data_IF_073388456789
#
_entry.id   IF_073388456789
#
_cell.length_a   1.000
_cell.length_b   1.000
_cell.length_c   1.000
_cell.angle_alpha   90.00
_cell.angle_beta   90.00
_cell.angle_gamma   90.00
#
_symmetry.space_group_name_H-M   'P 1'
#
loop_
_entity.id
_entity.type
_entity.pdbx_description
1 polymer ?
#
# COMPACT_ATOMS: atom_id res chain seq x y z
N UNK A 1 -11.92 8.83 -6.97
CA UNK A 1 -11.79 8.34 -5.14
C UNK A 1 -12.65 6.54 -5.72
N UNK A 2 -11.13 6.04 -5.34
CA UNK A 2 -12.17 4.38 -4.89
C UNK A 2 -12.10 4.11 -3.77
N UNK A 3 -13.28 3.40 -3.49
CA UNK A 3 -13.91 3.14 -1.96
C UNK A 3 -13.03 1.74 -1.92
N UNK A 4 -11.98 1.61 -0.91
CA UNK A 4 -11.27 0.60 -0.23
C UNK A 4 -12.24 -0.02 0.69
N UNK A 5 -12.72 0.33 2.24
CA UNK A 5 -13.43 -0.52 3.23
C UNK A 5 -14.12 0.42 4.20
N UNK A 6 -14.36 -0.01 5.08
CA UNK A 6 -14.64 0.69 6.03
C UNK A 6 -13.43 0.90 7.15
N UNK A 7 -12.88 1.68 8.28
CA UNK A 7 -12.12 1.68 9.05
C UNK A 7 -12.33 0.58 9.87
N UNK A 8 -13.51 0.09 10.18
CA UNK A 8 -13.98 -1.35 11.32
C UNK A 8 -12.95 -2.37 10.48
N UNK A 9 -12.70 -2.42 9.30
CA UNK A 9 -13.08 -3.60 8.31
C UNK A 9 -11.12 -3.77 8.27
N UNK A 10 -10.67 -2.58 8.53
CA UNK A 10 -8.90 -2.90 8.10
C UNK A 10 -8.08 -2.81 9.64
N UNK A 11 -7.94 -2.84 10.61
CA UNK A 11 -7.40 -2.90 11.93
C UNK A 11 -5.55 -3.04 11.44
N UNK A 12 -4.95 -2.00 12.79
CA UNK A 12 -4.09 -1.58 12.86
C UNK A 12 -3.07 -2.78 11.99
N UNK A 13 -2.23 -3.07 11.43
CA UNK A 13 -1.43 -4.01 10.84
C UNK A 13 -1.53 -4.54 9.76
N UNK A 14 -2.75 -4.54 9.30
CA UNK A 14 -3.21 -5.45 8.16
C UNK A 14 -3.86 -4.32 6.98
N UNK A 15 -3.66 -5.04 5.54
CA UNK A 15 -3.74 -5.01 4.62
C UNK A 15 -4.96 -4.82 3.23
N UNK A 16 -5.53 -4.39 2.50
CA UNK A 16 -6.18 -4.60 1.64
C UNK A 16 -6.28 -4.28 0.17
N UNK A 17 -6.52 -4.92 -0.77
CA UNK A 17 -5.97 -4.71 -1.96
C UNK A 17 -8.02 -4.12 -2.73
N UNK A 18 -7.71 -2.88 -3.43
CA UNK A 18 -9.01 -2.67 -3.78
C UNK A 18 -9.32 -3.22 -5.46
N UNK A 19 -10.75 -3.45 -4.96
CA UNK A 19 -11.37 -4.17 -6.04
C UNK A 19 -11.49 -3.38 -7.92
N UNK A 20 -10.58 -3.68 -8.66
CA UNK A 20 -10.44 -2.90 -9.72
C UNK A 20 -9.30 -3.46 -10.79
N UNK A 21 -9.46 -2.88 -11.75
CA UNK A 21 -8.12 -3.43 -12.92
C UNK A 21 -6.72 -2.23 -12.30
N UNK A 22 -6.43 -1.72 -11.48
CA UNK A 22 -5.41 -1.33 -10.68
C UNK A 22 -4.61 -1.60 -9.89
N UNK A 23 -4.16 -2.72 -9.81
CA UNK A 23 -3.76 -3.20 -8.62
C UNK A 23 -3.23 -2.38 -7.19
N UNK A 24 -3.79 -2.15 -6.76
CA UNK A 24 -3.41 -1.19 -5.35
C UNK A 24 -3.71 -1.69 -4.21
N UNK A 25 -3.02 -1.32 -2.97
CA UNK A 25 -3.21 -1.66 -1.64
C UNK A 25 -3.61 -0.70 -0.80
N UNK A 26 -4.34 -0.91 0.35
CA UNK A 26 -4.22 -0.06 1.73
C UNK A 26 -3.79 -0.90 2.56
N UNK A 27 -2.86 0.10 3.42
CA UNK A 27 -2.25 -0.58 4.22
C UNK A 27 -2.10 0.42 5.79
N UNK A 28 -3.01 -0.49 6.85
CA UNK A 28 -3.09 0.19 8.29
C UNK A 28 -1.41 -0.01 8.63
N UNK A 29 -1.03 1.35 9.46
CA UNK A 29 0.26 1.58 10.48
C UNK A 29 0.44 2.84 10.92
N UNK A 30 0.72 2.58 12.02
CA UNK A 30 1.11 3.94 13.22
C UNK A 30 -0.01 5.05 13.31
N UNK A 31 -1.47 3.70 13.45
CA UNK A 31 -2.42 4.54 13.44
C UNK A 31 -2.99 5.80 12.18
N UNK A 32 -2.32 5.65 11.07
CA UNK A 32 -2.60 5.96 9.86
C UNK A 32 -2.84 4.93 8.40
N UNK A 33 -3.48 5.36 7.16
CA UNK A 33 -3.70 4.84 6.16
C UNK A 33 -2.86 4.83 5.21
N UNK A 34 -2.26 3.92 4.23
CA UNK A 34 -1.17 4.55 3.29
C UNK A 34 -1.82 3.44 2.07
N UNK A 35 -1.76 4.03 0.60
CA UNK A 35 -1.81 3.29 -0.52
C UNK A 35 -0.75 3.20 -1.56
N UNK A 36 -0.31 1.87 -1.46
CA UNK A 36 0.79 2.02 -2.84
C UNK A 36 0.11 1.00 -3.80
N UNK A 37 0.89 0.76 -4.89
CA UNK A 37 0.83 0.03 -5.71
C UNK A 37 1.16 -1.37 -5.16
N UNK A 38 -0.15 -2.29 -5.37
CA UNK A 38 -0.04 -3.88 -4.73
C UNK A 38 1.14 -4.80 -5.21
N UNK A 39 1.21 -4.84 -6.52
CA UNK A 39 2.73 -5.48 -7.34
C UNK A 39 4.07 -4.99 -6.78
N UNK A 40 4.76 -5.71 -6.19
CA UNK A 40 6.30 -5.55 -5.56
C UNK A 40 6.82 -5.24 -7.14
N UNK A 41 7.52 -4.19 -6.79
CA UNK A 41 8.32 -3.76 -7.80
C UNK A 41 9.46 -4.84 -8.14
N UNK A 42 9.69 -5.37 -7.36
CA UNK A 42 10.93 -6.56 -8.06
C UNK A 42 10.14 -7.98 -8.76
N UNK A 43 9.16 -8.18 -8.48
CA UNK A 43 8.34 -9.57 -9.20
C UNK A 43 7.10 -9.59 -8.74
N UNK A 44 5.93 -10.14 -9.29
CA UNK A 44 4.40 -10.42 -9.45
C UNK A 44 3.98 -10.88 -8.35
N UNK A 45 4.44 -10.14 -6.97
CA UNK A 45 3.90 -10.52 -5.58
C UNK A 45 2.47 -9.49 -5.39
N UNK A 46 1.81 -9.52 -4.55
CA UNK A 46 0.91 -8.80 -3.64
C UNK A 46 2.06 -8.37 -2.20
N UNK A 47 1.86 -6.90 -2.39
CA UNK A 47 2.17 -6.21 -1.09
C UNK A 47 1.27 -6.54 0.01
N UNK A 48 -0.37 -6.78 -0.36
CA UNK A 48 -1.34 -6.63 0.35
C UNK A 48 -0.73 -8.33 1.63
N UNK A 49 -0.71 -9.31 1.08
CA UNK A 49 -0.23 -10.42 1.35
C UNK A 49 1.08 -10.36 2.21
N UNK A 50 1.74 -8.93 2.22
CA UNK A 50 2.96 -9.28 3.12
C UNK A 50 2.86 -8.85 4.49
N UNK A 51 3.99 -8.55 5.33
CA UNK A 51 3.68 -8.55 6.35
C UNK A 51 4.30 -6.56 6.68
N UNK A 52 3.61 -6.16 7.77
CA UNK A 52 3.59 -4.56 8.35
C UNK A 52 4.41 -4.56 9.76
N UNK A 53 5.32 -4.06 9.38
CA UNK A 53 6.12 -3.43 10.79
C UNK A 53 6.86 -1.96 10.27
N UNK A 54 6.27 -0.98 11.88
CA UNK A 54 6.19 0.48 11.58
C UNK A 54 5.41 0.79 10.23
N UNK A 55 6.37 1.99 9.58
CA UNK A 55 5.42 2.13 8.63
C UNK A 55 5.99 1.59 7.18
N UNK A 56 6.62 0.02 6.68
CA UNK A 56 6.88 -0.38 5.88
C UNK A 56 6.11 -1.72 5.74
N UNK A 57 5.80 -2.39 4.96
CA UNK A 57 4.89 -3.16 4.23
C UNK A 57 6.93 -4.56 3.56
N UNK A 58 6.96 -5.74 4.22
CA UNK A 58 7.72 -6.73 3.81
C UNK A 58 7.22 -7.30 2.69
N UNK A 59 7.51 -7.81 1.51
CA UNK A 59 6.67 -8.35 0.41
C UNK A 59 7.09 -9.80 1.12
N UNK A 60 5.90 -10.50 0.29
CA UNK A 60 6.07 -12.21 1.24
C UNK A 60 7.02 -13.04 0.59
N UNK A 61 7.10 -12.60 -0.91
CA UNK A 61 7.88 -13.39 -1.78
C UNK A 61 9.98 -13.51 -1.13
N UNK A 62 10.34 -12.64 -1.32
CA UNK A 62 11.77 -12.26 -1.10
C UNK A 62 11.89 -10.92 -0.32
N UNK A 63 11.17 -10.79 0.84
CA UNK A 63 11.71 -10.15 1.79
C UNK A 63 11.76 -8.68 1.31
N UNK A 64 11.72 -8.31 0.39
CA UNK A 64 11.73 -6.43 -0.10
C UNK A 64 11.27 -5.72 0.39
N UNK A 65 11.15 -4.71 1.28
CA UNK A 65 10.76 -3.75 2.17
C UNK A 65 10.14 -2.71 1.62
N UNK A 66 9.04 -2.01 1.69
CA UNK A 66 8.98 -0.69 1.34
C UNK A 66 8.19 0.18 2.26
N UNK A 67 8.65 1.61 2.56
CA UNK A 67 8.43 2.56 3.16
C UNK A 67 6.63 2.40 2.58
N UNK A 68 5.96 2.98 3.09
CA UNK A 68 4.05 3.42 3.20
C UNK A 68 3.98 4.15 2.74
N UNK A 69 4.86 5.49 3.15
CA UNK A 69 4.97 6.90 2.79
C UNK A 69 5.17 7.23 1.44
N UNK A 70 6.34 6.86 0.89
CA UNK A 70 7.32 6.65 0.11
C UNK A 70 7.19 5.82 -0.97
N UNK A 71 6.79 4.83 -0.82
CA UNK A 71 6.90 3.60 -1.65
C UNK A 71 8.53 3.35 -1.78
N UNK A 72 9.29 3.84 -1.16
CA UNK A 72 11.02 3.87 -1.58
C UNK A 72 11.31 2.29 -1.13
N UNK A 73 12.26 1.14 -1.55
CA UNK A 73 12.85 -0.09 -1.39
C UNK A 73 13.80 0.55 -0.11
N UNK A 74 13.80 0.04 0.90
CA UNK A 74 14.85 -0.48 1.67
C UNK A 74 15.86 -1.77 2.09
N UNK A 75 15.48 -2.36 1.45
CA UNK A 75 16.58 -3.83 0.69
C UNK A 75 16.20 -4.03 -0.60
N UNK A 76 17.13 -4.36 -0.91
CA UNK A 76 17.10 -5.43 -2.27
C UNK A 76 16.17 -6.80 -1.82
N UNK A 77 15.63 -7.70 -2.39
CA UNK A 77 16.13 -7.49 -4.43
C UNK A 77 14.99 -6.40 -4.74
N UNK A 78 14.05 -5.17 -4.34
CA UNK A 78 13.68 -4.74 -4.90
C UNK A 78 14.54 -3.10 -4.96
N UNK A 79 14.49 -2.50 -6.14
CA UNK A 79 15.21 -1.36 -6.62
C UNK A 79 14.61 -0.35 -6.78
N UNK A 80 13.66 -0.66 -7.71
CA UNK A 80 12.30 0.79 -7.70
C UNK A 80 11.29 0.80 -6.78
N UNK A 81 10.73 2.22 -6.38
CA UNK A 81 9.97 2.41 -5.45
C UNK A 81 8.68 2.07 -6.32
N UNK A 82 7.86 1.89 -5.29
CA UNK A 82 5.99 1.36 -5.92
C UNK A 82 5.42 3.03 -5.54
N UNK A 83 4.11 3.29 -6.61
CA UNK A 83 3.79 4.82 -6.56
C UNK A 83 3.19 4.40 -5.29
N UNK A 84 2.73 5.64 -4.42
CA UNK A 84 1.93 5.90 -3.55
C UNK A 84 0.48 6.73 -4.28
N UNK A 85 -0.58 6.48 -3.49
CA UNK A 85 -1.85 7.37 -3.38
C UNK A 85 -2.34 7.79 -2.57
N UNK A 86 -3.13 9.23 -2.55
CA UNK A 86 -3.68 9.96 -1.68
C UNK A 86 -4.92 8.92 -1.19
N UNK A 87 -4.92 9.19 0.05
CA UNK A 87 -6.23 8.20 0.87
C UNK A 87 -6.77 9.35 1.58
N UNK A 88 -8.16 9.04 1.29
CA UNK A 88 -8.63 9.54 2.50
C UNK A 88 -9.85 8.88 3.05
N UNK A 89 -9.99 9.53 4.42
CA UNK A 89 -11.16 8.83 5.40
C UNK A 89 -12.66 9.52 5.45
N UNK A 90 -13.92 9.24 4.93
CA UNK A 90 -14.64 10.38 5.48
C UNK A 90 -15.51 9.25 5.91
N UNK A 91 -16.60 9.68 6.74
CA UNK A 91 -17.65 8.84 7.56
C UNK A 91 -17.32 7.54 8.13
N UNK A 92 -15.78 7.14 8.33
CA UNK A 92 -15.21 6.04 8.53
C UNK A 92 -15.40 5.34 7.00
N UNK A 93 -15.47 5.62 6.12
CA UNK A 93 -15.15 4.95 5.20
C UNK A 93 -13.44 5.00 4.58
N UNK A 94 -12.59 4.41 3.92
CA UNK A 94 -11.64 4.67 3.56
C UNK A 94 -11.76 4.50 1.78
N UNK A 95 -10.87 5.90 1.55
CA UNK A 95 -10.98 5.72 0.10
C UNK A 95 -9.33 6.23 -0.86
N UNK A 96 -9.57 6.00 -1.70
CA UNK A 96 -8.10 5.73 -2.41
C UNK A 96 -7.98 6.56 -3.74
N UNK A 97 -7.53 7.76 -3.89
CA UNK A 97 -7.11 8.76 -5.39
C UNK A 97 -6.24 7.95 -5.95
N UNK A 98 -7.21 7.18 -7.37
CA UNK A 98 -6.16 6.26 -8.27
C UNK A 98 -5.83 7.20 -9.59
N UNK A 99 -6.32 8.43 -9.67
CA UNK A 99 -6.31 9.09 -10.61
C UNK A 99 -5.03 10.42 -10.48
N UNK A 100 -5.01 10.65 -9.54
CA UNK A 100 -3.49 11.89 -8.82
C UNK A 100 -2.22 10.61 -9.02
N UNK A 101 -1.65 10.64 -10.03
CA UNK A 101 -0.34 10.23 -10.38
C UNK A 101 0.78 10.90 -9.68
N UNK A 102 0.85 10.72 -8.14
CA UNK A 102 2.63 11.00 -8.11
C UNK A 102 3.59 10.11 -8.68
N UNK A 103 4.45 11.51 -9.64
CA UNK A 103 5.83 10.78 -10.28
C UNK A 103 7.02 9.92 -9.18
N UNK A 104 7.08 9.10 -9.05
CA UNK A 104 8.36 8.42 -8.35
C UNK A 104 9.07 9.07 -8.57
N UNK A 105 9.75 9.68 -7.49
CA UNK A 105 10.95 10.64 -7.35
C UNK A 105 11.86 9.72 -7.41
#
# INVERSE_FOLDING_TARGET
MIRACSVSELPEGEAVRLAGPVPVSVFHSEGAYYALDDTCSHQDASLADGWIEGCYVECPLHAARFDLRTGAPDCLPAKNAVRTYPVVVADGVIYVDTEVRQDVA
#
